data_IF_646671897410
#
_entry.id   IF_646671897410
#
_cell.length_a   1.000
_cell.length_b   1.000
_cell.length_c   1.000
_cell.angle_alpha   90.00
_cell.angle_beta   90.00
_cell.angle_gamma   90.00
#
_symmetry.space_group_name_H-M   'P 1'
#
loop_
_entity.id
_entity.type
_entity.pdbx_description
1 polymer ?
#
# COMPACT_ATOMS: atom_id res chain seq x y z
N UNK A 1 32.88 -14.63 -2.29
CA UNK A 1 32.59 -13.86 -1.09
C UNK A 1 31.43 -13.38 -1.13
N UNK A 2 31.30 -11.96 -1.68
CA UNK A 2 30.33 -11.15 -1.83
C UNK A 2 28.83 -11.80 -1.20
N UNK A 3 28.69 -13.05 -2.23
CA UNK A 3 27.33 -14.02 -1.72
C UNK A 3 27.28 -14.47 -0.10
N UNK A 4 28.01 -15.04 0.10
CA UNK A 4 28.28 -15.08 1.54
C UNK A 4 28.12 -14.04 2.56
N UNK A 5 28.45 -13.05 2.39
CA UNK A 5 28.58 -11.40 3.04
C UNK A 5 27.08 -11.11 3.41
N UNK A 6 26.35 -10.96 1.82
CA UNK A 6 25.10 -10.61 1.48
C UNK A 6 24.35 -12.16 2.77
N UNK A 7 24.46 -13.08 2.25
CA UNK A 7 23.64 -13.98 3.42
C UNK A 7 23.68 -13.79 4.82
N UNK A 8 25.45 -13.47 5.09
CA UNK A 8 25.34 -13.26 6.16
C UNK A 8 24.92 -12.13 7.01
N UNK A 9 24.48 -11.45 5.76
CA UNK A 9 24.13 -10.26 6.55
C UNK A 9 22.15 -10.36 7.15
N UNK A 10 21.62 -11.05 5.87
CA UNK A 10 20.38 -11.20 5.62
C UNK A 10 19.96 -11.96 7.24
N UNK A 11 21.10 -12.99 7.47
CA UNK A 11 20.79 -14.15 8.57
C UNK A 11 21.20 -13.33 10.12
N UNK A 12 22.41 -12.12 10.35
CA UNK A 12 22.65 -11.90 11.14
C UNK A 12 21.25 -10.60 11.11
N UNK A 13 20.39 -10.01 10.47
CA UNK A 13 19.70 -9.13 10.11
C UNK A 13 18.46 -10.12 11.20
N UNK A 14 17.72 -11.66 10.31
CA UNK A 14 16.94 -11.90 11.00
C UNK A 14 17.48 -12.48 12.64
N UNK A 15 18.81 -12.68 12.99
CA UNK A 15 18.21 -13.38 14.39
C UNK A 15 18.86 -12.17 15.56
N UNK A 16 18.52 -10.89 14.94
CA UNK A 16 18.34 -9.67 15.78
C UNK A 16 16.99 -9.85 16.38
N UNK A 17 15.92 -10.63 15.55
CA UNK A 17 14.53 -10.50 15.80
C UNK A 17 14.32 -11.55 17.18
N UNK A 18 15.46 -11.98 18.15
CA UNK A 18 15.02 -12.66 18.90
C UNK A 18 15.09 -12.28 20.54
N UNK A 19 15.09 -10.72 20.26
CA UNK A 19 14.67 -9.79 21.70
C UNK A 19 13.12 -9.24 21.50
N UNK A 20 12.45 -9.61 21.98
CA UNK A 20 11.41 -9.54 22.67
C UNK A 20 10.35 -8.31 22.23
N UNK A 21 9.16 -8.67 20.98
CA UNK A 21 8.12 -8.05 20.82
C UNK A 21 6.78 -8.66 21.02
N UNK A 22 5.51 -8.42 20.95
CA UNK A 22 4.62 -9.06 20.95
C UNK A 22 4.55 -9.34 19.48
N UNK A 23 4.47 -10.40 19.05
CA UNK A 23 4.34 -11.01 17.48
C UNK A 23 3.81 -10.15 16.43
N UNK A 24 4.11 -10.03 15.64
CA UNK A 24 3.75 -8.92 14.74
C UNK A 24 2.59 -10.04 13.92
N UNK A 25 1.74 -8.92 13.13
CA UNK A 25 0.85 -9.68 12.39
C UNK A 25 1.99 -10.08 10.83
N UNK A 26 2.65 -9.27 10.76
CA UNK A 26 3.07 -10.11 9.39
C UNK A 26 4.28 -11.27 9.80
N UNK A 27 4.88 -11.56 10.78
CA UNK A 27 5.70 -12.21 11.52
C UNK A 27 5.12 -13.71 11.57
N UNK A 28 3.19 -13.70 11.69
CA UNK A 28 2.61 -15.21 11.37
C UNK A 28 2.75 -15.22 10.09
N UNK A 29 2.50 -14.47 8.77
CA UNK A 29 2.42 -14.88 7.76
C UNK A 29 4.13 -15.53 7.51
N UNK A 30 5.21 -14.74 7.80
CA UNK A 30 6.33 -16.08 7.51
C UNK A 30 6.20 -17.55 7.77
N UNK A 31 5.29 -17.77 8.82
CA UNK A 31 5.61 -18.91 9.80
C UNK A 31 4.47 -20.25 8.70
N UNK A 32 3.39 -19.68 7.87
CA UNK A 32 2.58 -20.27 6.85
C UNK A 32 3.46 -20.88 5.93
N UNK A 33 3.84 -22.15 5.59
CA UNK A 33 4.22 -23.15 5.09
C UNK A 33 3.35 -23.12 3.09
N UNK A 34 2.04 -22.55 2.77
CA UNK A 34 1.71 -21.80 2.03
C UNK A 34 1.56 -20.57 1.06
N UNK A 35 2.81 -19.70 1.79
CA UNK A 35 3.35 -18.75 0.95
C UNK A 35 4.93 -18.77 0.92
N UNK A 36 5.01 -18.77 -0.56
CA UNK A 36 6.05 -18.71 -1.22
C UNK A 36 7.20 -18.24 -0.74
N UNK A 37 8.77 -18.47 -0.95
CA UNK A 37 9.73 -17.86 -0.44
C UNK A 37 9.73 -16.89 -1.04
N UNK A 38 9.42 -16.19 -2.01
CA UNK A 38 9.62 -14.78 -2.82
C UNK A 38 8.54 -13.50 -1.96
N UNK A 39 7.34 -14.00 -1.35
CA UNK A 39 6.95 -13.22 -0.84
C UNK A 39 6.71 -13.32 0.63
N UNK A 40 8.06 -13.86 0.92
CA UNK A 40 8.43 -14.24 2.99
C UNK A 40 9.61 -13.15 2.16
N UNK A 41 9.96 -12.94 1.02
CA UNK A 41 11.69 -12.08 0.98
C UNK A 41 10.81 -11.06 1.48
N UNK A 42 9.97 -10.37 0.61
CA UNK A 42 9.25 -9.19 0.36
C UNK A 42 8.00 -8.76 1.87
N UNK A 43 7.75 -9.75 2.85
CA UNK A 43 7.71 -9.60 4.09
C UNK A 43 8.05 -9.39 5.13
N UNK A 44 9.74 -9.76 5.07
CA UNK A 44 10.22 -9.67 5.68
C UNK A 44 10.64 -8.24 6.29
N UNK A 45 11.01 -6.90 5.23
CA UNK A 45 11.41 -5.92 5.68
C UNK A 45 9.74 -5.15 6.31
N UNK A 46 8.70 -5.44 5.84
CA UNK A 46 7.65 -5.47 6.42
C UNK A 46 6.92 -5.36 7.84
N UNK A 47 7.92 -6.68 8.36
CA UNK A 47 8.09 -7.26 9.37
C UNK A 47 9.11 -6.34 10.44
N UNK A 48 10.47 -6.05 9.73
CA UNK A 48 11.50 -5.66 10.41
C UNK A 48 10.93 -4.20 10.91
N UNK A 49 10.20 -3.28 9.98
CA UNK A 49 9.39 -2.55 9.74
C UNK A 49 8.47 -1.92 11.57
N UNK A 50 7.46 -3.23 11.64
CA UNK A 50 6.93 -3.32 12.31
C UNK A 50 6.91 -3.24 13.99
N UNK A 51 8.65 -3.69 13.76
CA UNK A 51 9.21 -3.62 15.30
C UNK A 51 9.79 -2.36 15.74
N UNK A 52 9.76 -1.14 14.64
CA UNK A 52 10.60 0.02 14.91
C UNK A 52 8.87 0.98 15.04
N UNK A 53 8.25 0.43 14.34
CA UNK A 53 7.09 1.19 14.53
C UNK A 53 5.68 1.06 15.29
N UNK A 54 5.85 -0.22 16.18
CA UNK A 54 4.93 -0.48 17.10
C UNK A 54 5.61 0.12 18.30
N UNK A 55 7.16 -0.06 18.49
CA UNK A 55 7.65 1.01 19.73
C UNK A 55 7.61 2.26 20.08
N UNK A 56 7.43 2.72 19.00
CA UNK A 56 6.60 4.46 19.45
C UNK A 56 5.18 4.81 18.48
N UNK A 57 4.76 5.40 19.42
CA UNK A 57 3.22 6.39 19.65
C UNK A 57 3.52 7.07 18.38
N UNK A 58 4.61 7.42 17.94
CA UNK A 58 4.43 8.68 16.66
C UNK A 58 4.32 7.83 15.75
N UNK A 59 4.99 6.59 15.43
CA UNK A 59 4.04 5.84 14.27
C UNK A 59 2.74 4.96 14.11
N UNK A 60 1.73 5.66 14.88
CA UNK A 60 0.62 5.29 14.98
C UNK A 60 -0.53 5.59 13.67
N UNK A 61 -0.73 4.05 12.93
CA UNK A 61 -1.44 3.94 11.85
C UNK A 61 -2.82 4.63 12.15
N UNK A 62 -3.95 5.40 11.41
CA UNK A 62 -5.18 5.65 11.73
C UNK A 62 -6.41 4.21 11.20
N UNK A 63 -5.58 3.62 10.96
CA UNK A 63 -6.44 2.24 10.19
C UNK A 63 -6.39 0.95 10.90
N UNK A 64 -7.26 0.03 10.93
CA UNK A 64 -6.83 -0.98 11.32
C UNK A 64 -7.53 -2.00 9.58
N UNK A 65 -6.81 -3.05 9.21
CA UNK A 65 -5.22 -3.54 10.04
C UNK A 65 -4.31 -1.84 9.89
N UNK A 66 -2.74 -1.57 10.25
CA UNK A 66 -1.88 -1.10 9.95
C UNK A 66 -1.57 -0.93 8.55
N UNK A 67 -0.93 -0.25 7.97
CA UNK A 67 -0.65 -0.04 7.05
C UNK A 67 0.38 -1.00 6.32
N UNK A 68 1.11 -1.72 7.37
CA UNK A 68 2.03 -2.50 7.31
C UNK A 68 1.52 -3.94 6.79
N UNK A 69 0.53 -3.95 8.37
CA UNK A 69 -0.24 -5.29 8.15
C UNK A 69 -1.39 -5.90 7.14
N UNK A 70 -1.53 -4.56 6.69
CA UNK A 70 -2.64 -4.72 4.95
C UNK A 70 -1.63 -4.76 3.96
N UNK A 71 -0.37 -4.16 3.91
CA UNK A 71 0.45 -4.06 3.03
C UNK A 71 1.27 -6.09 2.75
N UNK A 72 1.27 -6.64 4.17
CA UNK A 72 1.79 -7.73 3.98
C UNK A 72 0.51 -8.91 4.08
N UNK A 73 -0.47 -8.57 4.11
CA UNK A 73 -1.67 -9.28 3.70
C UNK A 73 -1.98 -9.21 2.19
N UNK A 74 -1.98 -8.00 1.78
CA UNK A 74 -1.97 -8.05 0.44
C UNK A 74 -1.02 -8.39 -0.75
N UNK A 75 -0.02 -8.38 -0.01
CA UNK A 75 1.03 -9.32 -0.90
C UNK A 75 1.30 -10.74 -0.51
N UNK A 76 0.60 -11.02 0.41
CA UNK A 76 0.50 -12.51 0.85
C UNK A 76 -0.56 -13.48 -0.24
N UNK A 77 -1.60 -12.38 -0.26
CA UNK A 77 -3.26 -13.00 -0.80
C UNK A 77 -2.59 -12.67 -2.46
N UNK A 78 -2.49 -11.92 -2.90
CA UNK A 78 -2.80 -11.34 -4.47
C UNK A 78 -1.16 -11.61 -5.05
N UNK A 79 -0.08 -11.28 -4.68
CA UNK A 79 1.63 -11.83 -4.73
C UNK A 79 1.68 -10.17 -5.03
N UNK A 80 3.20 -9.97 -5.64
CA UNK A 80 3.71 -9.32 -5.81
C UNK A 80 3.38 -7.58 -6.36
N UNK A 81 2.89 -7.76 -7.86
CA UNK A 81 2.83 -6.68 -8.44
C UNK A 81 1.51 -6.21 -7.83
N UNK A 82 0.02 -7.17 -7.82
CA UNK A 82 -0.90 -6.51 -7.45
C UNK A 82 -1.00 -6.18 -5.47
N UNK A 83 -0.21 -6.80 -5.28
CA UNK A 83 0.26 -6.58 -3.62
C UNK A 83 0.44 -5.15 -3.06
N UNK A 84 1.45 -4.74 -4.46
CA UNK A 84 1.87 -3.61 -3.92
C UNK A 84 1.17 -2.19 -4.42
N UNK A 85 0.38 -3.10 -5.89
CA UNK A 85 -0.57 -1.66 -6.17
C UNK A 85 -1.90 -1.66 -5.24
N UNK A 86 -2.60 -2.35 -4.73
CA UNK A 86 -2.76 -2.66 -3.18
C UNK A 86 -2.63 -1.97 -2.33
N UNK A 87 -1.27 -1.89 -1.76
CA UNK A 87 -0.89 -1.48 -0.61
C UNK A 87 -0.24 -0.04 -1.31
N UNK A 88 0.04 0.85 -2.22
CA UNK A 88 0.08 1.57 -2.76
C UNK A 88 -1.07 2.96 -2.71
N UNK A 89 -2.13 1.90 -3.28
CA UNK A 89 -3.68 2.82 -2.98
C UNK A 89 -4.11 2.94 -1.28
N UNK A 90 -3.46 2.34 -0.70
CA UNK A 90 -3.82 2.25 0.30
C UNK A 90 -3.24 3.44 1.82
N UNK A 91 -1.61 3.40 0.88
CA UNK A 91 -0.93 4.26 1.67
C UNK A 91 -1.55 6.01 1.12
N UNK A 92 -2.01 5.77 -0.20
CA UNK A 92 -2.57 7.48 -0.76
C UNK A 92 -3.73 7.68 0.26
N UNK A 93 -4.94 6.45 0.61
CA UNK A 93 -6.31 7.22 1.38
C UNK A 93 -5.39 7.13 2.55
N UNK A 94 -4.40 7.00 2.95
CA UNK A 94 -4.02 7.10 4.55
C UNK A 94 -3.47 8.75 4.71
N UNK A 95 -4.45 9.36 4.41
CA UNK A 95 -4.29 10.73 4.46
C UNK A 95 -5.06 11.77 6.07
N UNK A 96 -4.72 12.60 6.14
CA UNK A 96 -6.08 13.62 6.88
C UNK A 96 -7.51 13.69 6.98
N UNK A 97 -7.78 13.33 5.36
CA UNK A 97 -9.39 13.57 5.09
C UNK A 97 -9.59 12.01 5.39
N UNK A 98 -9.03 11.32 5.57
CA UNK A 98 -9.73 9.52 5.78
C UNK A 98 -10.83 9.34 6.13
N UNK A 99 -10.84 10.15 7.21
CA UNK A 99 -11.82 9.54 8.43
C UNK A 99 -13.58 10.63 8.09
N UNK A 100 -13.15 11.65 7.76
CA UNK A 100 -14.13 12.40 7.10
C UNK A 100 -15.18 11.79 5.46
N UNK A 101 -13.72 10.61 4.73
CA UNK A 101 -14.56 10.40 3.67
C UNK A 101 -15.17 8.92 4.10
N UNK A 102 -14.47 7.86 5.41
CA UNK A 102 -15.60 7.15 5.95
C UNK A 102 -16.79 7.16 6.57
N UNK A 103 -16.73 8.61 7.23
CA UNK A 103 -18.06 9.05 7.88
C UNK A 103 -19.07 9.35 6.55
N UNK A 104 -18.83 9.92 5.92
CA UNK A 104 -19.85 10.48 4.63
C UNK A 104 -20.42 8.98 3.66
N UNK A 105 -19.20 8.06 3.73
CA UNK A 105 -20.07 6.73 2.72
C UNK A 105 -20.63 6.21 3.63
N UNK A 106 -20.82 6.28 4.92
CA UNK A 106 -21.79 5.52 5.80
C UNK A 106 -21.27 3.95 6.03
N UNK A 107 -19.53 3.80 5.88
CA UNK A 107 -18.69 2.98 5.77
C UNK A 107 -18.55 2.45 7.28
N UNK A 108 -19.05 0.90 7.53
CA UNK A 108 -19.73 0.51 8.96
C UNK A 108 -18.05 0.41 9.90
N UNK A 109 -17.94 1.04 10.84
CA UNK A 109 -17.48 1.48 12.19
C UNK A 109 -16.72 0.81 12.94
N UNK A 110 -15.33 2.43 13.64
CA UNK A 110 -14.41 2.13 14.03
C UNK A 110 -14.04 0.50 14.80
N UNK A 111 -12.82 -0.29 14.41
CA UNK A 111 -11.95 -0.90 15.39
C UNK A 111 -12.38 -0.69 17.04
N UNK A 112 -12.43 -1.50 17.52
CA UNK A 112 -12.52 -1.36 19.11
C UNK A 112 -11.75 -0.28 19.78
N UNK A 113 -10.27 -0.28 19.22
CA UNK A 113 -9.42 0.82 19.87
C UNK A 113 -9.78 2.27 18.79
N UNK A 114 -10.68 2.63 18.10
CA UNK A 114 -11.12 4.32 17.78
C UNK A 114 -10.29 4.10 16.17
N UNK A 115 -9.72 3.10 15.44
CA UNK A 115 -9.05 2.86 14.24
C UNK A 115 -10.01 2.92 13.13
N UNK A 116 -10.40 3.34 11.91
CA UNK A 116 -10.67 3.27 10.79
C UNK A 116 -10.44 1.85 10.61
N UNK A 117 -12.21 1.13 10.10
CA UNK A 117 -11.54 -0.33 9.65
C UNK A 117 -11.44 -0.26 8.15
N UNK A 118 -10.80 -1.01 7.86
CA UNK A 118 -10.40 -1.30 6.24
C UNK A 118 -9.83 -2.32 5.81
N UNK A 119 -10.31 -3.71 5.40
CA UNK A 119 -9.99 -4.72 5.13
C UNK A 119 -9.02 -4.82 3.64
N UNK A 120 -8.05 -5.75 3.58
CA UNK A 120 -7.56 -6.03 2.09
C UNK A 120 -8.99 -6.81 1.28
N UNK A 121 -8.93 -6.48 0.31
CA UNK A 121 -10.08 -6.56 -0.88
C UNK A 121 -9.74 -8.08 -0.17
N UNK A 122 -11.41 -9.04 -0.65
CA UNK A 122 -11.15 -10.01 -1.12
C UNK A 122 -11.09 -10.72 -2.66
N UNK A 123 -11.39 -9.66 -3.20
CA UNK A 123 -11.32 -10.14 -4.89
C UNK A 123 -10.36 -8.84 -5.97
N UNK A 124 -9.84 -8.93 -6.31
CA UNK A 124 -9.15 -7.87 -7.05
C UNK A 124 -9.83 -7.06 -7.94
N UNK A 125 -10.64 -7.81 -8.52
CA UNK A 125 -12.04 -7.01 -9.70
C UNK A 125 -13.57 -7.80 -9.26
N UNK A 126 -14.17 -6.67 -8.82
CA UNK A 126 -15.67 -6.88 -8.84
C UNK A 126 -16.39 -5.87 -9.97
N UNK A 127 -16.88 -6.52 -10.26
CA UNK A 127 -17.81 -5.97 -12.00
C UNK A 127 -18.61 -4.79 -11.17
N UNK A 128 -18.20 -3.90 -11.90
CA UNK A 128 -19.28 -2.06 -11.04
C UNK A 128 -20.74 -2.48 -11.60
N UNK A 129 -21.32 -2.21 -10.35
CA UNK A 129 -23.18 -2.04 -10.79
C UNK A 129 -23.19 -1.03 -10.11
N UNK A 130 -23.75 0.03 -10.34
CA UNK A 130 -24.23 1.39 -9.93
C UNK A 130 -24.32 2.70 -10.74
N UNK A 131 -24.12 3.57 -10.43
CA UNK A 131 -24.01 4.92 -11.74
C UNK A 131 -22.84 5.37 -12.12
N UNK A 132 -21.90 5.33 -11.57
CA UNK A 132 -20.60 5.48 -11.84
C UNK A 132 -19.90 3.99 -12.70
N UNK A 133 -19.02 4.73 -13.63
CA UNK A 133 -18.02 3.70 -14.07
C UNK A 133 -16.91 3.75 -13.86
N UNK A 134 -16.45 2.49 -12.93
CA UNK A 134 -15.39 1.95 -12.79
C UNK A 134 -14.14 2.31 -13.42
N UNK A 135 -14.47 1.62 -14.81
CA UNK A 135 -13.43 1.63 -16.04
C UNK A 135 -13.37 2.98 -16.15
N UNK A 136 -13.95 3.67 -16.71
CA UNK A 136 -13.78 5.09 -16.76
C UNK A 136 -12.85 5.82 -15.74
N UNK A 137 -13.49 5.37 -14.59
CA UNK A 137 -12.46 6.22 -13.31
C UNK A 137 -11.30 5.58 -13.77
N UNK A 138 -11.19 4.62 -13.62
CA UNK A 138 -9.60 3.94 -14.35
C UNK A 138 -8.91 4.97 -15.20
N UNK A 139 -9.36 5.37 -16.39
CA UNK A 139 -9.22 5.60 -17.65
C UNK A 139 -8.86 7.18 -17.39
N UNK A 140 -9.47 7.89 -16.03
CA UNK A 140 -9.26 9.37 -16.09
C UNK A 140 -8.18 9.28 -15.18
N UNK A 141 -7.55 8.36 -14.12
CA UNK A 141 -6.41 8.09 -13.47
C UNK A 141 -5.20 7.97 -14.53
N UNK A 142 -5.44 6.92 -15.80
CA UNK A 142 -4.37 6.83 -16.47
C UNK A 142 -3.94 7.73 -17.05
N UNK A 143 -4.73 8.46 -17.17
CA UNK A 143 -4.55 10.15 -18.41
C UNK A 143 -4.07 11.15 -17.32
N UNK A 144 -4.26 11.26 -16.05
CA UNK A 144 -4.12 12.61 -14.80
C UNK A 144 -4.46 11.40 -13.48
N UNK A 145 -3.24 10.97 -12.65
CA UNK A 145 -3.64 10.94 -11.53
C UNK A 145 -4.15 10.85 -10.87
N UNK A 146 -4.62 10.38 -9.71
CA UNK A 146 -6.02 11.06 -9.05
C UNK A 146 -7.52 11.81 -9.52
N UNK A 147 -7.30 11.59 -10.88
CA UNK A 147 -8.61 12.26 -11.28
C UNK A 147 -9.83 11.53 -11.44
N UNK A 148 -10.01 10.08 -11.25
CA UNK A 148 -10.81 8.68 -11.00
C UNK A 148 -11.01 9.14 -9.37
N UNK A 149 -10.39 9.62 -8.42
CA UNK A 149 -10.84 9.06 -7.47
C UNK A 149 -11.64 10.42 -6.90
N UNK A 150 -11.34 11.57 -7.60
CA UNK A 150 -12.12 12.92 -7.40
C UNK A 150 -13.29 12.81 -8.13
N UNK A 151 -13.55 11.74 -9.54
CA UNK A 151 -14.44 11.22 -10.13
C UNK A 151 -16.04 11.02 -9.21
N UNK A 152 -14.96 9.94 -8.32
CA UNK A 152 -15.85 9.23 -7.18
C UNK A 152 -16.21 9.67 -6.25
N UNK A 153 -15.83 10.80 -6.08
CA UNK A 153 -16.52 12.04 -4.93
C UNK A 153 -14.61 11.73 -3.67
N UNK A 154 -14.16 11.20 -3.48
CA UNK A 154 -12.74 11.10 -3.05
C UNK A 154 -11.47 11.93 -3.04
N UNK A 155 -11.87 13.58 -3.72
CA UNK A 155 -11.59 14.58 -4.04
C UNK A 155 -9.03 14.58 -3.45
N UNK A 156 -9.34 14.63 -2.04
CA UNK A 156 -8.07 14.33 -0.99
C UNK A 156 -7.51 13.23 -1.41
N UNK A 157 -8.08 12.25 -1.61
CA UNK A 157 -7.03 11.23 -1.88
C UNK A 157 -6.53 11.04 -3.38
N UNK A 158 -8.09 11.81 -4.18
CA UNK A 158 -7.15 11.99 -5.90
C UNK A 158 -5.87 13.42 -5.32
N UNK A 159 -5.71 14.29 -5.06
CA UNK A 159 -4.73 15.21 -4.89
C UNK A 159 -3.18 14.27 -4.05
N UNK A 160 -3.72 13.58 -2.98
CA UNK A 160 -2.61 13.28 -2.34
C UNK A 160 -1.90 11.99 -3.65
N UNK A 161 -2.73 11.70 -3.99
CA UNK A 161 -2.19 10.35 -5.37
C UNK A 161 -1.34 11.13 -6.58
N UNK A 162 -1.82 12.05 -7.13
CA UNK A 162 -1.60 12.91 -8.22
C UNK A 162 -0.06 13.47 -7.34
N UNK A 163 -0.20 13.96 -6.26
CA UNK A 163 1.09 15.14 -5.38
C UNK A 163 2.13 14.05 -5.45
N UNK A 164 1.53 12.38 -5.14
CA UNK A 164 2.87 11.66 -4.48
C UNK A 164 3.63 10.82 -6.28
N UNK A 165 2.71 10.79 -6.96
CA UNK A 165 3.00 10.55 -8.30
C UNK A 165 4.13 10.96 -9.26
N UNK A 166 3.62 12.31 -9.05
CA UNK A 166 4.31 14.22 -9.53
C UNK A 166 5.50 14.21 -9.39
N UNK A 167 5.66 13.65 -7.38
CA UNK A 167 6.95 13.69 -6.94
C UNK A 167 7.93 12.72 -7.12
N UNK A 168 7.09 11.59 -7.08
CA UNK A 168 8.27 10.02 -7.13
C UNK A 168 8.37 10.35 -8.72
N UNK A 169 7.71 11.01 -10.08
CA UNK A 169 8.20 11.13 -11.10
C UNK A 169 9.38 11.83 -11.27
N UNK A 170 9.63 13.14 -10.69
CA UNK A 170 10.08 13.71 -11.10
C UNK A 170 11.77 13.48 -10.24
N UNK A 171 11.59 13.02 -8.91
CA UNK A 171 12.29 12.06 -8.39
C UNK A 171 13.40 11.48 -9.63
N UNK A 172 12.39 11.04 -10.06
CA UNK A 172 13.22 9.89 -11.28
C UNK A 172 13.41 10.35 -12.35
N UNK A 173 12.61 11.47 -12.53
CA UNK A 173 13.34 11.89 -13.82
C UNK A 173 14.89 13.56 -13.23
N UNK A 174 14.92 14.11 -12.41
CA UNK A 174 15.99 14.05 -11.67
C UNK A 174 17.09 13.30 -11.66
N UNK A 175 16.84 11.97 -11.13
CA UNK A 175 17.64 10.72 -11.20
C UNK A 175 18.31 10.36 -12.77
N UNK A 176 17.68 10.45 -13.81
CA UNK A 176 17.79 10.21 -14.81
C UNK A 176 18.98 11.47 -15.39
N UNK A 177 18.61 12.36 -14.93
CA UNK A 177 19.65 13.72 -15.82
C UNK A 177 20.97 13.47 -15.03
N UNK A 178 20.61 13.43 -14.15
CA UNK A 178 22.16 12.85 -13.63
C UNK A 178 23.12 11.54 -14.01
N UNK A 179 22.36 10.81 -14.71
CA UNK A 179 22.55 9.55 -15.08
C UNK A 179 23.05 8.52 -14.09
N UNK A 180 22.19 8.64 -12.68
CA UNK A 180 22.15 7.66 -11.88
C UNK A 180 21.27 6.93 -12.00
N UNK A 181 21.92 5.44 -12.49
CA UNK A 181 21.01 3.96 -12.51
C UNK A 181 20.35 3.42 -11.74
N UNK A 182 20.91 3.54 -10.59
CA UNK A 182 20.50 2.92 -9.31
C UNK A 182 19.36 4.00 -8.40
N UNK A 183 19.27 5.12 -8.73
CA UNK A 183 18.43 5.96 -8.61
C UNK A 183 16.89 6.17 -9.32
N UNK A 184 17.88 6.24 -10.32
CA UNK A 184 15.99 6.27 -11.73
C UNK A 184 15.45 4.70 -11.43
N UNK A 185 16.36 3.61 -11.16
CA UNK A 185 15.68 2.16 -11.36
C UNK A 185 14.78 2.28 -10.09
N UNK A 186 15.98 2.48 -8.79
CA UNK A 186 14.36 2.78 -7.68
C UNK A 186 13.25 3.89 -7.53
N UNK A 187 13.70 4.80 -7.93
CA UNK A 187 12.32 5.74 -7.66
C UNK A 187 11.27 5.60 -8.64
N UNK A 188 11.71 5.02 -9.98
CA UNK A 188 11.00 4.64 -11.67
C UNK A 188 10.29 3.46 -10.95
N UNK A 189 10.79 2.31 -10.07
CA UNK A 189 10.42 1.34 -9.69
C UNK A 189 8.71 2.24 -8.46
N UNK A 190 9.30 2.77 -8.14
CA UNK A 190 8.18 3.71 -7.10
C UNK A 190 7.05 3.88 -7.59
N UNK A 191 7.31 4.74 -8.75
CA UNK A 191 6.64 5.46 -9.74
C UNK A 191 5.75 4.70 -9.79
N UNK A 192 6.04 3.68 -10.63
CA UNK A 192 5.41 2.45 -11.19
C UNK A 192 4.29 2.00 -10.39
N UNK A 193 4.79 1.59 -9.07
CA UNK A 193 3.75 1.21 -8.08
C UNK A 193 2.90 1.98 -7.42
N UNK A 194 3.68 3.16 -7.61
CA UNK A 194 1.88 4.39 -7.08
C UNK A 194 1.05 4.75 -7.98
N UNK A 195 1.80 4.52 -9.30
CA UNK A 195 0.59 4.74 -10.60
C UNK A 195 -0.16 3.71 -11.04
N UNK A 196 0.51 2.06 -10.63
CA UNK A 196 -1.11 0.99 -10.97
C UNK A 196 -1.85 1.10 -9.70
N UNK A 197 -1.56 1.43 -8.27
CA UNK A 197 -1.95 2.35 -7.28
C UNK A 197 -3.27 2.46 -8.01
N UNK A 198 -2.93 4.03 -8.55
CA UNK A 198 -3.50 4.99 -8.46
C UNK A 198 -5.15 4.40 -9.58
N UNK A 199 -4.47 3.46 -10.54
CA UNK A 199 -5.73 2.90 -11.38
C UNK A 199 -6.55 2.11 -10.58
N UNK A 200 -5.78 0.97 -9.63
CA UNK A 200 -6.85 0.42 -9.11
C UNK A 200 -7.58 0.98 -7.65
N UNK A 201 -7.27 2.09 -7.62
CA UNK A 201 -7.61 2.83 -6.33
C UNK A 201 -8.81 3.38 -7.08
N UNK A 202 -8.72 4.16 -8.13
CA UNK A 202 -9.80 4.67 -8.70
C UNK A 202 -10.97 4.24 -8.89
N UNK A 203 -10.32 2.76 -9.48
CA UNK A 203 -11.29 1.52 -9.51
C UNK A 203 -12.62 1.38 -8.60
N UNK A 204 -11.59 1.10 -7.35
CA UNK A 204 -12.17 0.85 -6.19
C UNK A 204 -13.18 1.40 -5.37
N UNK A 205 -12.18 2.91 -5.23
CA UNK A 205 -13.41 4.06 -5.21
C UNK A 205 -14.86 3.88 -5.41
N UNK A 206 -14.74 3.62 -6.80
CA UNK A 206 -15.58 3.86 -7.44
C UNK A 206 -17.13 2.95 -6.98
N UNK A 207 -16.07 2.13 -6.81
CA UNK A 207 -16.78 0.80 -6.47
C UNK A 207 -17.95 1.32 -5.12
N UNK A 208 -17.27 1.40 -4.03
CA UNK A 208 -17.48 1.99 -2.93
C UNK A 208 -18.70 3.33 -2.98
N UNK A 209 -18.09 3.88 -4.21
CA UNK A 209 -19.56 5.33 -3.84
C UNK A 209 -20.39 4.57 -4.68
N UNK A 210 -20.38 3.45 -5.64
CA UNK A 210 -21.75 2.82 -6.21
C UNK A 210 -22.78 2.22 -4.86
N UNK A 211 -22.07 2.04 -4.09
CA UNK A 211 -22.34 1.43 -3.00
C UNK A 211 -23.85 1.99 -1.67
N UNK A 212 -23.70 3.45 -2.32
CA UNK A 212 -24.08 4.15 -1.25
C UNK A 212 -25.32 4.43 -1.90
#
# INVERSE_FOLDING_TARGET
MKTIKIILFFVVLASLNLFSQKRSYADSLLNFSNISILKKMVIIPISLWQNISYSDQSFNCQFFPSCSNYSALAIARFGLIPGFAITADRLIRCNPFAHGYHIRLNQPFFHIDGRILNHVPKKLLIKSQGRKSAIFASGLSSILPGAGRIYAGRTWDGLFGFLTVLSLTNLTYSYHLKNNDAGRLFFGSLTMTFYLGELFGAYQTTLSYNKL
#
